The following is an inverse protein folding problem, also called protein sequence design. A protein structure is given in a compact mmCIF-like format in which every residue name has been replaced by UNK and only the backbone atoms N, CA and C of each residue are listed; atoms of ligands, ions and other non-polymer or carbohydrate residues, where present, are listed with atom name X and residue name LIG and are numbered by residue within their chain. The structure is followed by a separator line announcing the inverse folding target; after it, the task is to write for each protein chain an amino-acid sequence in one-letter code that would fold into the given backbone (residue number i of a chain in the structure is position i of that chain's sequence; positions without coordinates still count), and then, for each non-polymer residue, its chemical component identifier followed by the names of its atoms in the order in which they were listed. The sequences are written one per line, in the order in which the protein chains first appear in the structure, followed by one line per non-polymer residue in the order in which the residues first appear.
data_IF_557714985254
#
_entry.id   IF_557714985254
#
_cell.length_a   1.000
_cell.length_b   1.000
_cell.length_c   1.000
_cell.angle_alpha   90.00
_cell.angle_beta   90.00
_cell.angle_gamma   90.00
#
_symmetry.space_group_name_H-M   'P 1'
#
loop_
_entity.id
_entity.type
_entity.pdbx_description
1 polymer ?
#
# COMPACT_ATOMS: atom_id res chain seq x y z
N UNK A 1 -28.75 -3.53 -7.05
CA UNK A 1 -29.19 -5.03 -7.75
C UNK A 1 -29.54 -5.83 -6.42
N UNK A 2 -30.54 -6.85 -6.32
CA UNK A 2 -30.64 -7.85 -5.07
C UNK A 2 -30.40 -9.29 -5.71
N UNK A 3 -30.00 -10.21 -4.43
CA UNK A 3 -29.32 -11.15 -4.88
C UNK A 3 -30.04 -12.12 -4.37
N UNK A 4 -30.56 -13.22 -4.60
CA UNK A 4 -30.70 -14.14 -3.87
C UNK A 4 -30.04 -15.26 -3.15
N UNK A 5 -29.73 -15.44 -1.83
CA UNK A 5 -28.60 -16.00 -1.44
C UNK A 5 -29.98 -17.43 -1.35
N UNK A 6 -28.78 -18.17 -1.92
CA UNK A 6 -29.17 -19.95 -1.24
C UNK A 6 -28.89 -20.24 -0.16
N UNK A 7 -29.34 -21.61 0.70
CA UNK A 7 -29.35 -21.83 2.19
C UNK A 7 -29.49 -21.43 3.39
N UNK A 8 -30.99 -21.13 3.34
CA UNK A 8 -32.19 -20.84 4.45
C UNK A 8 -31.57 -19.53 5.18
N UNK A 9 -32.08 -19.63 6.31
CA UNK A 9 -31.72 -18.95 7.45
C UNK A 9 -30.55 -18.76 8.00
N UNK A 10 -30.26 -17.72 8.03
CA UNK A 10 -28.25 -16.69 8.33
C UNK A 10 -27.41 -17.39 7.03
N UNK A 11 -28.12 -17.14 5.99
CA UNK A 11 -26.82 -17.45 4.98
C UNK A 11 -26.78 -16.12 4.46
N UNK A 12 -27.36 -15.33 4.44
CA UNK A 12 -27.46 -13.55 3.71
C UNK A 12 -26.24 -13.16 4.99
N UNK A 13 -26.53 -13.86 6.19
CA UNK A 13 -25.89 -12.99 7.27
C UNK A 13 -23.97 -13.49 6.91
N UNK A 14 -23.90 -14.86 6.74
CA UNK A 14 -22.60 -15.66 6.48
C UNK A 14 -22.04 -15.13 5.27
N UNK A 15 -22.79 -14.59 3.99
CA UNK A 15 -22.56 -13.94 3.14
C UNK A 15 -22.03 -12.18 3.51
N UNK A 16 -22.75 -11.93 4.28
CA UNK A 16 -22.59 -10.42 5.31
C UNK A 16 -20.99 -10.75 5.74
N UNK A 17 -20.82 -11.47 6.58
CA UNK A 17 -19.59 -11.69 7.53
C UNK A 17 -18.24 -11.93 6.88
N UNK A 18 -18.65 -12.47 5.52
CA UNK A 18 -17.05 -12.64 4.27
C UNK A 18 -17.02 -11.54 3.65
N UNK A 19 -18.05 -10.88 3.54
CA UNK A 19 -17.89 -9.33 2.66
C UNK A 19 -17.24 -8.49 3.71
N UNK A 20 -17.89 -8.33 5.33
CA UNK A 20 -17.07 -6.96 6.05
C UNK A 20 -15.36 -7.77 6.58
N UNK A 21 -15.26 -9.39 6.12
CA UNK A 21 -13.82 -9.89 6.29
C UNK A 21 -13.18 -9.00 5.52
N UNK A 22 -13.69 -9.00 4.38
CA UNK A 22 -13.14 -8.49 3.17
C UNK A 22 -12.58 -7.25 2.82
N UNK A 23 -13.88 -6.51 3.32
CA UNK A 23 -13.63 -4.88 3.25
C UNK A 23 -12.86 -4.69 4.42
N UNK A 24 -12.82 -5.51 5.83
CA UNK A 24 -12.04 -4.54 6.94
C UNK A 24 -10.64 -5.16 6.81
N UNK A 25 -10.09 -6.24 5.90
CA UNK A 25 -8.61 -6.41 5.47
C UNK A 25 -8.62 -5.15 4.45
N UNK A 26 -9.21 -5.50 3.21
CA UNK A 26 -8.51 -4.35 2.36
C UNK A 26 -8.35 -2.85 2.97
N UNK A 27 -9.40 -2.51 3.80
CA UNK A 27 -8.89 -1.27 4.19
C UNK A 27 -7.79 -1.23 4.97
N UNK A 28 -7.51 -1.68 5.72
CA UNK A 28 -6.36 -1.82 6.84
C UNK A 28 -5.09 -2.52 5.77
N UNK A 29 -4.89 -2.83 4.44
CA UNK A 29 -3.96 -3.28 3.36
C UNK A 29 -4.11 -1.39 2.89
N UNK A 30 -4.80 -1.13 2.74
CA UNK A 30 -4.96 0.13 1.51
C UNK A 30 -4.01 0.88 2.30
N UNK A 31 -4.72 1.22 4.03
CA UNK A 31 -3.82 2.13 4.78
C UNK A 31 -2.34 1.59 5.09
N UNK A 32 -2.11 0.59 5.10
CA UNK A 32 -0.59 0.16 5.13
C UNK A 32 0.04 0.50 4.32
N UNK A 33 -0.15 0.10 2.72
CA UNK A 33 0.33 -0.18 1.26
C UNK A 33 0.51 1.82 1.03
N UNK A 34 -0.93 2.39 0.98
CA UNK A 34 -0.58 4.50 1.74
C UNK A 34 0.95 4.75 2.24
N UNK A 35 0.39 4.13 3.45
CA UNK A 35 1.53 4.69 4.30
C UNK A 35 2.95 4.61 4.45
N UNK A 36 3.19 3.37 3.58
CA UNK A 36 4.38 2.63 3.37
C UNK A 36 5.26 3.17 2.33
N UNK A 37 4.24 3.15 1.00
CA UNK A 37 4.65 4.50 0.15
C UNK A 37 5.13 5.42 0.63
N UNK A 38 4.18 6.24 1.58
CA UNK A 38 4.69 7.83 1.94
C UNK A 38 6.10 7.66 2.80
N UNK A 39 6.31 6.34 3.32
CA UNK A 39 7.79 6.25 3.85
C UNK A 39 8.79 5.85 2.88
N UNK A 40 9.00 5.44 2.04
CA UNK A 40 9.37 5.01 0.70
C UNK A 40 9.66 6.28 0.19
N UNK A 41 9.01 7.64 0.45
CA UNK A 41 9.30 8.79 -0.14
C UNK A 41 8.51 9.32 -0.94
N UNK A 42 7.45 7.77 -1.74
CA UNK A 42 6.54 8.02 -2.88
C UNK A 42 5.65 9.28 -2.92
N UNK A 43 5.36 9.96 -3.97
CA UNK A 43 4.19 10.58 -4.37
C UNK A 43 2.54 10.16 -3.90
N UNK A 44 2.14 9.78 -2.97
CA UNK A 44 0.99 9.38 -2.43
C UNK A 44 0.12 8.70 -3.43
N UNK A 45 -0.24 9.74 -3.97
CA UNK A 45 -0.90 10.03 -4.91
C UNK A 45 -0.75 10.08 -6.43
N UNK A 46 0.07 9.43 -6.46
CA UNK A 46 0.66 9.46 -7.77
C UNK A 46 0.77 7.70 -7.76
N UNK A 47 0.85 7.30 -6.65
CA UNK A 47 1.00 5.86 -6.62
C UNK A 47 -0.66 5.64 -6.17
N UNK A 48 -1.60 5.88 -5.38
CA UNK A 48 -3.03 5.48 -5.25
C UNK A 48 -3.28 5.54 -6.50
N UNK A 49 -2.93 6.44 -7.89
CA UNK A 49 -3.73 6.46 -9.28
C UNK A 49 -2.77 4.99 -10.06
N UNK A 50 -1.58 4.76 -10.01
CA UNK A 50 -0.94 3.96 -10.99
C UNK A 50 -1.41 2.29 -10.10
N UNK A 51 -1.60 2.48 -8.46
CA UNK A 51 -2.25 1.11 -7.86
C UNK A 51 -4.03 1.04 -8.25
N UNK A 52 -4.86 2.51 -8.24
CA UNK A 52 -5.72 1.66 -8.71
C UNK A 52 -6.50 1.02 -9.95
N UNK A 53 -5.22 1.56 -11.29
CA UNK A 53 -5.08 1.16 -12.35
C UNK A 53 -4.16 -0.80 -12.75
N UNK A 54 -4.53 -1.19 -11.00
CA UNK A 54 -3.11 -2.52 -11.67
C UNK A 54 -4.36 -3.59 -10.87
N UNK A 55 -4.22 -4.52 -11.65
CA UNK A 55 -4.40 -5.81 -10.69
C UNK A 55 -4.64 -5.55 -9.51
N UNK A 56 -3.81 -5.52 -8.26
CA UNK A 56 -3.58 -5.11 -7.02
C UNK A 56 -4.66 -4.49 -6.09
N UNK A 57 -5.54 -3.92 -7.13
CA UNK A 57 -6.17 -3.03 -6.69
C UNK A 57 -7.45 -3.49 -5.38
N UNK A 58 -8.15 -2.95 -4.90
CA UNK A 58 -9.58 -3.37 -4.76
C UNK A 58 -10.62 -2.01 -4.39
N UNK A 59 -12.26 -2.21 -4.25
CA UNK A 59 -13.08 -1.41 -4.25
C UNK A 59 -12.62 -0.61 -2.83
N UNK A 60 -12.35 -0.97 -1.62
CA UNK A 60 -12.03 0.10 -0.41
C UNK A 60 -10.86 0.85 -0.69
N UNK A 61 -9.34 -0.15 -1.31
CA UNK A 61 -8.82 0.97 -1.71
C UNK A 61 -8.78 2.11 -2.55
N UNK A 62 -9.72 1.96 -3.71
CA UNK A 62 -10.42 3.12 -4.12
C UNK A 62 -11.25 3.79 -3.71
N UNK A 63 -12.05 3.75 -3.06
CA UNK A 63 -13.11 4.07 -1.99
C UNK A 63 -12.64 5.30 -1.57
N UNK A 64 -11.09 4.37 0.15
CA UNK A 64 -10.58 5.00 1.38
C UNK A 64 -9.74 5.71 0.66
N UNK A 65 -8.64 5.15 0.08
CA UNK A 65 -7.26 5.76 -0.52
C UNK A 65 -7.79 7.21 -1.08
N UNK A 66 -9.03 8.07 -1.63
CA UNK A 66 -8.90 9.56 -0.94
C UNK A 66 -8.90 9.86 0.36
N UNK A 67 -9.44 9.23 0.90
CA UNK A 67 -10.18 9.88 2.57
C UNK A 67 -8.36 9.95 3.22
N UNK A 68 -8.05 9.07 2.99
CA UNK A 68 -6.73 8.97 3.97
C UNK A 68 -5.31 9.95 3.12
N UNK A 69 -5.91 10.25 1.65
CA UNK A 69 -4.91 11.36 0.98
C UNK A 69 -5.39 12.54 0.60
N UNK A 70 -6.22 13.25 1.10
CA UNK A 70 -7.24 14.82 1.59
C UNK A 70 -7.02 14.77 3.13
N UNK A 71 -7.18 14.01 3.78
CA UNK A 71 -6.82 13.56 5.63
C UNK A 71 -8.13 14.19 5.79
N UNK A 72 -9.27 13.81 5.39
CA UNK A 72 -10.52 14.04 5.72
C UNK A 72 -11.78 12.67 5.98
N UNK A 73 -11.71 12.42 7.15
CA UNK A 73 -12.57 11.16 7.72
C UNK A 73 -13.46 11.30 8.37
N UNK A 74 -14.19 12.50 7.85
CA UNK A 74 -15.76 12.68 7.74
C UNK A 74 -16.35 11.23 8.14
N UNK A 75 -17.22 10.89 8.68
CA UNK A 75 -17.68 9.87 9.06
C UNK A 75 -18.57 9.20 7.42
N UNK A 76 -18.51 8.06 6.32
CA UNK A 76 -19.50 7.48 5.63
C UNK A 76 -19.89 6.48 6.38
N UNK A 77 -18.87 5.64 7.26
CA UNK A 77 -18.85 4.84 7.86
C UNK A 77 -17.80 4.58 8.94
N UNK A 78 -18.11 4.66 10.17
CA UNK A 78 -17.15 4.86 11.74
C UNK A 78 -16.01 3.38 11.32
N UNK A 79 -15.01 3.93 12.12
CA UNK A 79 -14.24 3.10 12.34
C UNK A 79 -14.43 1.74 13.46
N UNK A 80 -15.66 2.39 14.20
CA UNK A 80 -15.91 1.34 15.13
C UNK A 80 -16.94 0.53 14.75
N UNK A 81 -17.78 0.76 13.52
CA UNK A 81 -18.50 -0.36 12.80
C UNK A 81 -17.08 -1.65 12.18
N UNK A 82 -15.95 -1.59 12.02
CA UNK A 82 -14.86 -2.13 11.55
C UNK A 82 -14.50 -3.04 12.82
N UNK A 83 -14.13 -2.25 14.34
CA UNK A 83 -14.07 -3.01 15.43
C UNK A 83 -15.55 -4.15 15.55
N UNK A 84 -16.39 -3.68 15.25
CA UNK A 84 -17.87 -4.24 15.51
C UNK A 84 -17.95 -5.48 14.68
N UNK A 85 -17.74 -5.45 13.41
CA UNK A 85 -17.83 -6.43 12.35
C UNK A 85 -16.55 -7.58 12.66
N UNK A 86 -15.23 -7.00 12.25
CA UNK A 86 -14.56 -8.06 12.51
C UNK A 86 -14.06 -8.87 13.80
N UNK A 87 -14.90 -8.27 14.97
CA UNK A 87 -15.08 -8.53 15.96
C UNK A 87 -16.39 -10.02 15.85
N UNK A 88 -17.27 -9.63 15.45
CA UNK A 88 -17.86 -10.92 14.88
C UNK A 88 -17.57 -12.01 14.14
N UNK A 89 -16.99 -11.33 12.97
CA UNK A 89 -15.17 -12.93 12.10
C UNK A 89 -14.87 -13.18 13.41
N UNK A 90 -13.86 -12.53 14.09
CA UNK A 90 -13.20 -13.21 14.82
C UNK A 90 -14.10 -13.97 16.15
N UNK A 91 -14.84 -13.93 16.72
CA UNK A 91 -16.15 -14.79 17.41
C UNK A 91 -16.01 -15.96 16.68
N UNK A 92 -16.74 -16.15 15.38
CA UNK A 92 -17.21 -16.90 14.47
C UNK A 92 -15.90 -17.95 14.28
N UNK A 93 -15.02 -17.17 13.48
CA UNK A 93 -13.61 -17.98 13.29
C UNK A 93 -13.28 -18.83 14.38
N UNK A 94 -13.36 -18.02 15.44
CA UNK A 94 -13.08 -19.16 17.09
C UNK A 94 -13.94 -20.03 17.12
N UNK A 95 -15.40 -20.07 17.12
CA UNK A 95 -16.26 -20.88 17.15
C UNK A 95 -16.22 -22.40 16.34
N UNK A 96 -15.76 -22.17 15.23
CA UNK A 96 -15.95 -23.34 14.41
C UNK A 96 -14.36 -23.56 13.89
N UNK A 97 -13.02 -22.83 14.94
CA UNK A 97 -11.56 -23.15 14.83
C UNK A 97 -11.38 -23.37 13.52
N UNK A 98 -11.49 -22.23 12.78
CA UNK A 98 -11.19 -22.00 11.57
C UNK A 98 -10.20 -20.83 11.73
N UNK A 99 -8.76 -20.61 11.09
CA UNK A 99 -7.87 -19.65 11.59
C UNK A 99 -8.23 -18.89 10.14
N UNK A 100 -8.10 -17.30 10.95
CA UNK A 100 -8.24 -16.17 9.76
C UNK A 100 -7.08 -15.33 10.26
N UNK A 101 -6.21 -15.61 10.23
CA UNK A 101 -5.06 -14.88 10.30
C UNK A 101 -5.20 -13.45 9.98
N UNK A 102 -4.97 -13.11 8.91
CA UNK A 102 -5.21 -11.70 8.03
C UNK A 102 -6.34 -10.87 8.82
N UNK A 103 -7.63 -11.63 8.96
CA UNK A 103 -8.65 -10.67 9.31
C UNK A 103 -8.41 -10.35 10.92
N UNK A 104 -8.07 -11.14 11.58
CA UNK A 104 -7.43 -11.22 13.23
C UNK A 104 -6.41 -9.77 13.52
N UNK A 105 -5.86 -10.04 12.41
CA UNK A 105 -4.55 -8.75 12.37
C UNK A 105 -5.26 -7.27 12.43
N UNK A 106 -5.97 -7.28 11.01
CA UNK A 106 -6.72 -6.32 10.30
C UNK A 106 -8.04 -5.83 11.83
N UNK A 107 -8.51 -6.42 12.93
CA UNK A 107 -9.43 -6.55 13.99
C UNK A 107 -8.61 -5.92 14.92
N UNK A 108 -6.98 -6.16 15.01
CA UNK A 108 -6.36 -5.64 15.90
C UNK A 108 -5.50 -4.30 15.37
N UNK A 109 -5.70 -3.82 14.54
CA UNK A 109 -5.62 -2.58 14.31
C UNK A 109 -6.70 -1.43 14.37
N UNK A 110 -7.89 -2.10 13.84
CA UNK A 110 -9.63 -1.61 14.63
C UNK A 110 -9.57 -1.23 15.60
N UNK A 111 -9.27 -1.96 16.49
CA UNK A 111 -9.52 -1.78 18.31
C UNK A 111 -8.19 -1.08 18.40
N UNK A 112 -6.99 -1.04 17.89
CA UNK A 112 -5.98 -0.11 18.32
C UNK A 112 -6.14 1.72 17.77
N UNK A 113 -6.93 1.56 16.65
CA UNK A 113 -7.23 2.57 16.30
C UNK A 113 -8.15 3.34 16.79
N UNK A 114 -9.37 2.78 17.24
CA UNK A 114 -10.65 2.77 18.56
C UNK A 114 -9.87 3.28 19.62
N UNK A 115 -9.29 2.78 20.57
CA UNK A 115 -8.37 2.90 21.71
C UNK A 115 -8.37 4.27 21.70
N UNK A 116 -7.50 4.76 20.06
CA UNK A 116 -6.49 6.15 19.88
C UNK A 116 -7.50 7.04 19.96
N UNK A 117 -8.64 6.63 20.34
CA UNK A 117 -9.79 7.68 20.11
C UNK A 117 -10.62 8.06 18.66
N UNK A 118 -9.90 7.10 17.40
CA UNK A 118 -10.66 7.24 15.95
C UNK A 118 -11.98 6.91 16.14
N UNK A 119 -12.56 6.11 17.22
CA UNK A 119 -13.70 5.56 16.96
C UNK A 119 -14.79 5.97 16.28
N UNK A 120 -15.57 6.86 16.13
CA UNK A 120 -15.74 8.13 15.55
C UNK A 120 -15.35 8.31 13.99
N UNK A 121 -14.96 8.14 13.54
CA UNK A 121 -13.95 8.68 12.21
C UNK A 121 -14.66 7.93 11.19
N UNK A 122 -14.65 8.09 9.92
CA UNK A 122 -14.06 7.42 9.05
C UNK A 122 -13.47 6.38 9.53
N UNK A 123 -13.83 5.03 8.76
CA UNK A 123 -12.97 4.11 8.92
C UNK A 123 -11.38 4.10 7.81
N UNK A 124 -11.56 5.22 7.20
CA UNK A 124 -10.37 4.95 6.55
C UNK A 124 -8.87 5.84 7.52
N UNK A 125 -9.44 6.26 8.81
CA UNK A 125 -8.60 7.32 10.12
C UNK A 125 -7.90 5.78 10.27
N UNK A 126 -7.78 4.87 10.47
CA UNK A 126 -7.45 3.63 10.43
C UNK A 126 -5.37 4.11 10.25
N UNK A 127 -5.77 4.78 8.85
CA UNK A 127 -4.26 4.96 7.71
C UNK A 127 -3.12 6.05 9.01
N UNK A 128 -3.92 6.66 10.29
CA UNK A 128 -3.54 7.64 11.20
C UNK A 128 -2.50 6.43 12.08
N UNK A 129 -2.99 5.37 11.96
CA UNK A 129 -2.19 4.46 13.14
C UNK A 129 -0.75 4.31 12.55
N UNK A 130 -0.51 4.11 11.23
CA UNK A 130 0.96 4.12 10.70
C UNK A 130 1.58 5.63 10.82
N UNK A 131 1.01 6.56 10.24
CA UNK A 131 1.74 7.91 10.48
C UNK A 131 2.33 8.07 12.32
N UNK A 132 0.61 7.87 13.05
CA UNK A 132 1.56 7.85 14.41
C UNK A 132 3.06 7.16 14.58
N UNK A 133 3.13 6.11 14.25
CA UNK A 133 4.03 4.93 13.89
C UNK A 133 5.61 5.52 13.62
N UNK A 134 4.68 6.14 12.18
CA UNK A 134 6.19 6.79 11.52
C UNK A 134 6.93 7.78 11.50
N UNK A 135 5.84 8.45 11.85
CA UNK A 135 6.11 10.44 11.78
C UNK A 135 5.70 11.27 10.26
N UNK A 136 5.00 9.67 9.38
CA UNK A 136 4.86 10.48 8.09
C UNK A 136 3.42 10.33 7.65
N UNK A 137 3.08 11.44 7.16
CA UNK A 137 1.78 11.84 6.56
C UNK A 137 1.79 11.17 5.49
N UNK A 138 0.42 10.71 5.09
CA UNK A 138 -0.79 10.15 3.50
C UNK A 138 -0.76 11.35 3.22
N UNK A 139 0.06 12.44 2.64
CA UNK A 139 -0.91 13.70 1.94
C UNK A 139 -0.75 13.78 0.49
N UNK A 140 -0.50 12.77 0.03
CA UNK A 140 -0.55 12.88 -1.53
C UNK A 140 0.52 14.51 -2.35
N UNK A 141 1.58 14.58 -1.16
CA UNK A 141 2.94 15.38 -1.46
C UNK A 141 3.99 14.67 -1.91
N UNK A 142 5.31 15.17 -2.55
CA UNK A 142 6.43 14.78 -2.77
C UNK A 142 6.89 15.42 -1.08
N UNK A 143 7.84 14.19 -0.69
CA UNK A 143 8.92 15.25 0.34
C UNK A 143 9.52 16.07 -0.48
N UNK A 144 9.70 17.25 0.14
CA UNK A 144 10.24 18.41 -0.18
C UNK A 144 11.73 18.40 0.41
N UNK A 145 12.54 17.68 -0.75
CA UNK A 145 14.04 17.15 -0.53
C UNK A 145 15.18 18.51 -0.44
N UNK A 146 15.59 18.93 1.04
CA UNK A 146 16.37 20.32 0.78
C UNK A 146 17.45 20.08 -0.18
N UNK A 147 17.56 20.59 -0.88
CA UNK A 147 18.85 20.84 -2.09
C UNK A 147 20.37 21.01 -1.29
N UNK A 148 20.59 21.29 -0.02
CA UNK A 148 21.60 21.38 0.58
C UNK A 148 21.99 20.01 1.10
N UNK A 149 21.12 19.41 1.29
CA UNK A 149 20.83 17.92 2.37
C UNK A 149 21.17 17.07 0.89
N UNK A 150 20.47 17.14 -0.06
CA UNK A 150 20.71 16.39 -1.02
C UNK A 150 22.22 16.60 -1.95
N UNK A 151 22.33 17.92 -1.98
CA UNK A 151 23.80 18.34 -2.52
C UNK A 151 25.00 17.19 -1.62
N UNK A 152 25.23 17.30 -0.24
CA UNK A 152 25.71 16.59 0.42
C UNK A 152 25.61 14.96 0.65
N UNK A 153 24.66 14.77 0.18
CA UNK A 153 24.53 13.36 0.87
C UNK A 153 24.75 12.49 -0.94
N UNK A 154 25.17 13.51 -2.32
CA UNK A 154 25.41 12.73 -3.24
C UNK A 154 26.74 11.76 -3.31
N UNK A 155 27.23 10.86 -3.83
CA UNK A 155 28.72 10.50 -3.54
C UNK A 155 29.14 11.55 -4.75
N UNK A 156 30.53 11.55 -4.49
CA UNK A 156 31.84 12.17 -4.86
C UNK A 156 31.60 12.44 -6.85
N UNK A 157 31.94 13.19 -7.75
CA UNK A 157 31.77 13.46 -8.50
C UNK A 157 32.93 12.12 -9.10
N UNK A 158 32.72 11.01 -10.52
CA UNK A 158 33.31 10.55 -10.74
C UNK A 158 34.77 10.91 -11.45
N UNK A 159 35.83 10.37 -10.96
CA UNK A 159 37.06 11.48 -10.95
C UNK A 159 37.15 11.58 -12.72
N UNK A 160 36.87 10.42 -13.56
CA UNK A 160 36.82 10.16 -15.10
C UNK A 160 35.70 10.51 -15.61
N UNK A 161 35.96 11.69 -17.02
CA UNK A 161 34.93 11.32 -17.83
C UNK A 161 34.97 10.04 -18.92
N UNK A 162 33.67 9.13 -18.63
CA UNK A 162 33.87 8.02 -19.45
C UNK A 162 32.98 8.20 -20.64
N UNK A 163 32.81 8.92 -21.14
CA UNK A 163 31.54 9.16 -21.98
C UNK A 163 32.79 8.93 -23.52
N UNK A 164 33.58 9.15 -23.62
CA UNK A 164 34.61 9.05 -24.65
C UNK A 164 34.77 7.83 -24.61
N UNK A 165 35.04 6.72 -23.51
CA UNK A 165 35.09 4.51 -23.43
C UNK A 165 34.00 4.41 -23.86
N UNK A 166 32.81 5.17 -23.65
CA UNK A 166 31.79 4.32 -23.71
C UNK A 166 31.11 4.23 -25.16
N UNK A 167 31.32 5.84 -25.83
CA UNK A 167 31.30 6.09 -27.50
C UNK A 167 31.80 4.42 -27.74
N UNK A 168 33.29 4.70 -27.25
CA UNK A 168 34.15 3.66 -28.58
C UNK A 168 33.84 2.61 -28.29
N UNK A 169 32.53 1.75 -27.16
CA UNK A 169 33.00 0.46 -26.73
C UNK A 169 31.33 0.40 -27.66
N UNK A 170 30.73 1.25 -27.88
CA UNK A 170 29.34 1.21 -28.45
C UNK A 170 29.46 1.25 -30.20
N UNK A 171 30.57 1.71 -30.66
CA UNK A 171 30.89 1.79 -32.13
C UNK A 171 31.35 0.28 -31.97
N UNK A 172 32.28 -0.59 -31.30
CA UNK A 172 33.37 -1.61 -31.78
C UNK A 172 32.10 -2.78 -31.50
N UNK A 173 30.99 -2.65 -30.89
CA UNK A 173 30.39 -3.49 -30.13
C UNK A 173 28.82 -4.24 -31.25
N UNK A 174 28.40 -5.34 -31.54
CA UNK A 174 27.64 -5.74 -32.21
C UNK A 174 26.30 -5.98 -31.98
N UNK A 175 26.58 -5.81 -30.07
CA UNK A 175 25.28 -6.31 -28.87
C UNK A 175 25.12 -5.19 -28.92
N UNK A 176 23.98 -5.03 -28.91
CA UNK A 176 23.11 -3.26 -28.13
C UNK A 176 23.35 -3.42 -26.55
N UNK A 177 24.34 -2.33 -26.36
CA UNK A 177 24.19 -2.14 -24.84
C UNK A 177 22.89 -1.45 -24.05
N UNK A 178 22.14 -2.32 -23.42
CA UNK A 178 20.91 -1.70 -22.56
C UNK A 178 21.63 -1.46 -21.28
N UNK A 179 20.84 -0.16 -20.96
CA UNK A 179 21.02 0.24 -19.73
C UNK A 179 20.22 0.34 -18.81
N UNK A 180 19.76 -0.38 -18.21
CA UNK A 180 18.32 -1.00 -17.18
C UNK A 180 18.44 -0.02 -15.90
N UNK A 181 17.78 1.17 -16.00
CA UNK A 181 17.06 1.75 -14.74
C UNK A 181 16.55 0.97 -13.65
N UNK A 182 16.85 0.47 -13.04
CA UNK A 182 16.95 -1.02 -11.84
C UNK A 182 16.08 -0.41 -11.04
N UNK A 183 14.21 -0.89 -11.53
CA UNK A 183 13.40 -0.23 -10.34
C UNK A 183 13.06 -1.51 -9.92
N UNK A 184 12.62 -1.74 -8.59
CA UNK A 184 12.84 -3.11 -7.74
C UNK A 184 11.92 -3.69 -7.93
N UNK A 185 10.67 -3.31 -8.25
CA UNK A 185 9.45 -3.99 -8.75
C UNK A 185 9.38 -4.60 -9.93
N UNK A 186 10.68 -5.22 -10.49
CA UNK A 186 10.70 -5.88 -11.65
C UNK A 186 10.96 -7.08 -11.40
N UNK A 187 10.95 -8.47 -11.48
CA UNK A 187 11.45 -9.50 -11.50
C UNK A 187 11.91 -9.99 -13.20
N UNK A 188 13.06 -9.36 -13.66
CA UNK A 188 13.79 -9.80 -14.88
C UNK A 188 15.03 -10.63 -14.67
N UNK A 189 14.65 -12.00 -14.15
CA UNK A 189 15.70 -12.46 -15.07
C UNK A 189 15.94 -12.94 -16.37
N UNK A 190 16.79 -11.60 -16.76
CA UNK A 190 17.61 -11.56 -18.26
C UNK A 190 18.25 -12.85 -17.88
N UNK A 191 18.16 -13.95 -19.19
CA UNK A 191 19.31 -14.87 -19.32
C UNK A 191 19.93 -14.60 -20.58
N UNK A 192 21.05 -14.47 -20.51
CA UNK A 192 22.16 -14.21 -21.66
C UNK A 192 22.07 -12.68 -21.60
N UNK A 193 22.19 -11.52 -21.16
CA UNK A 193 22.97 -10.63 -20.90
C UNK A 193 23.89 -10.06 -20.05
N UNK A 194 24.88 -9.70 -20.20
CA UNK A 194 26.19 -9.16 -19.53
C UNK A 194 25.75 -7.88 -18.93
N UNK A 195 25.25 -7.69 -17.70
CA UNK A 195 25.01 -6.37 -16.76
C UNK A 195 26.20 -5.46 -16.61
N UNK A 196 26.32 -4.58 -16.73
CA UNK A 196 27.39 -3.88 -16.62
C UNK A 196 28.07 -3.28 -14.82
N UNK A 197 26.97 -2.86 -14.14
CA UNK A 197 26.95 -2.80 -12.34
C UNK A 197 25.40 -3.20 -12.38
N UNK A 198 25.63 -3.82 -11.12
CA UNK A 198 24.38 -4.02 -9.99
C UNK A 198 24.61 -2.88 -8.85
N UNK A 199 23.47 -2.24 -8.78
CA UNK A 199 23.11 -1.32 -7.22
C UNK A 199 22.72 -1.24 -6.37
#
# INVERSE_FOLDING_TARGET
KFYLIKGGCGAGSCVKMVNQLLAGVHIASAAEALAFGARLGLHTRSLFHFITKSEGTSWMFENRGPHMLENDFTPYSALNIFVKDLGIVSHECSSRKVPLHVAVAAHQLFLAGSAAGWGGLDDAAIVKFYESLTGVKVEGKLPILDKEHVMKSLPPEWPVDLTNDIIKLNENNAKPLVVLDDDPTGTQTVHDIEVLTEW
#
